data_IF_060991822767
#
_entry.id   IF_060991822767
#
_cell.length_a   1.000
_cell.length_b   1.000
_cell.length_c   1.000
_cell.angle_alpha   90.00
_cell.angle_beta   90.00
_cell.angle_gamma   90.00
#
_symmetry.space_group_name_H-M   'P 1'
#
loop_
_entity.id
_entity.type
_entity.pdbx_description
1 polymer ?
#
# COMPACT_ATOMS: atom_id res chain seq x y z
N UNK A 1 -5.10 -1.31 8.23
CA UNK A 1 -4.11 -2.65 7.78
C UNK A 1 -3.79 -2.35 6.24
N UNK A 2 -2.66 -2.52 5.68
CA UNK A 2 -2.77 -3.01 4.06
C UNK A 2 -1.61 -4.15 3.85
N UNK A 3 -2.75 -4.92 2.67
CA UNK A 3 -1.82 -6.39 2.11
C UNK A 3 -1.65 -5.64 0.88
N UNK A 4 -0.78 -6.76 -0.19
CA UNK A 4 -1.01 -6.92 -1.74
C UNK A 4 -2.07 -7.24 -2.08
N UNK A 5 -3.00 -7.41 -2.93
CA UNK A 5 -3.77 -7.54 -3.73
C UNK A 5 -4.22 -9.18 -3.84
N UNK A 6 -2.64 -9.43 -3.94
CA UNK A 6 -1.86 -11.08 -4.56
C UNK A 6 -1.70 -11.82 -3.44
N UNK A 7 -1.67 -11.37 -2.56
CA UNK A 7 -1.57 -12.34 -1.23
C UNK A 7 -2.36 -11.52 0.11
N UNK A 8 -3.87 -10.82 -0.04
CA UNK A 8 -4.81 -10.29 0.70
C UNK A 8 -5.43 -10.99 1.75
N UNK A 9 -4.52 -12.00 2.46
CA UNK A 9 -5.20 -13.22 3.83
C UNK A 9 -5.76 -12.58 4.73
N UNK A 10 -5.45 -11.53 5.41
CA UNK A 10 -6.27 -11.02 6.86
C UNK A 10 -7.69 -10.36 5.75
N UNK A 11 -7.58 -9.55 4.41
CA UNK A 11 -8.67 -8.80 4.34
C UNK A 11 -9.57 -9.91 3.63
N UNK A 12 -9.13 -11.27 3.24
CA UNK A 12 -10.11 -11.66 2.55
C UNK A 12 -10.96 -13.05 4.17
N UNK A 13 -9.75 -12.71 5.04
CA UNK A 13 -10.88 -13.34 6.28
C UNK A 13 -11.82 -12.37 6.76
N UNK A 14 -11.86 -11.05 6.75
CA UNK A 14 -12.61 -10.10 6.78
C UNK A 14 -13.71 -10.10 5.61
N UNK A 15 -13.32 -10.07 4.62
CA UNK A 15 -14.41 -10.24 3.67
C UNK A 15 -15.43 -11.59 3.89
N UNK A 16 -14.52 -12.64 4.17
CA UNK A 16 -15.77 -13.97 4.49
C UNK A 16 -16.61 -13.84 5.60
N UNK A 17 -16.37 -12.61 6.69
CA UNK A 17 -17.12 -12.32 7.63
C UNK A 17 -17.53 -13.42 8.71
N UNK A 18 -16.97 -14.88 8.85
CA UNK A 18 -17.22 -15.66 9.68
C UNK A 18 -16.03 -15.53 11.10
N UNK A 19 -15.69 -14.73 11.58
CA UNK A 19 -14.56 -14.42 12.56
C UNK A 19 -13.39 -15.58 12.08
N UNK A 20 -13.36 -16.07 11.13
CA UNK A 20 -12.04 -17.12 11.35
C UNK A 20 -10.80 -16.26 10.40
N UNK A 21 -9.63 -16.51 10.82
CA UNK A 21 -9.15 -16.53 9.52
C UNK A 21 -8.89 -17.46 8.27
N UNK A 22 -8.64 -17.15 6.77
CA UNK A 22 -8.70 -17.43 6.10
C UNK A 22 -7.49 -17.53 4.65
N UNK A 23 -6.63 -18.58 4.56
CA UNK A 23 -5.83 -18.54 3.55
C UNK A 23 -6.14 -17.92 2.21
N UNK A 24 -5.42 -16.94 1.95
CA UNK A 24 -5.38 -16.84 0.26
C UNK A 24 -4.84 -17.81 -0.68
N UNK A 25 -6.17 -18.00 -1.47
CA UNK A 25 -5.76 -19.30 -2.56
C UNK A 25 -5.29 -19.09 -3.85
N UNK A 26 -4.20 -18.65 -3.85
CA UNK A 26 -3.56 -18.20 -5.20
C UNK A 26 -2.23 -17.75 -4.90
N UNK A 27 -1.09 -17.81 -6.36
CA UNK A 27 0.00 -17.29 -6.15
C UNK A 27 0.74 -16.04 -5.59
N UNK A 28 1.09 -16.15 -5.03
CA UNK A 28 1.77 -14.56 -3.60
C UNK A 28 2.69 -14.40 -5.16
N UNK A 29 2.23 -13.54 -6.23
CA UNK A 29 3.05 -13.14 -6.94
C UNK A 29 3.31 -11.47 -6.55
N UNK A 30 3.79 -10.78 -5.69
CA UNK A 30 3.85 -9.41 -5.55
C UNK A 30 5.41 -9.39 -5.18
N UNK A 31 5.81 -7.94 -5.86
CA UNK A 31 7.27 -7.58 -5.31
C UNK A 31 7.41 -7.20 -3.66
N UNK A 32 6.19 -6.89 -3.29
CA UNK A 32 5.95 -6.74 -1.40
C UNK A 32 6.10 -8.34 -0.71
N UNK A 33 7.88 -8.50 -1.21
CA UNK A 33 8.07 -9.84 -0.60
C UNK A 33 7.77 -10.41 0.97
N UNK A 34 8.11 -8.95 1.65
CA UNK A 34 7.90 -9.05 2.92
C UNK A 34 6.54 -9.51 3.54
N UNK A 35 5.38 -8.63 2.69
CA UNK A 35 3.61 -9.45 2.68
C UNK A 35 3.15 -10.48 2.19
N UNK A 36 4.35 -11.27 1.29
CA UNK A 36 3.73 -12.14 0.81
C UNK A 36 3.22 -13.40 0.91
N UNK A 37 2.49 -13.31 2.28
CA UNK A 37 2.24 -14.37 2.79
C UNK A 37 0.52 -14.70 2.69
N UNK A 38 0.57 -16.20 2.06
CA UNK A 38 -0.82 -16.59 2.20
C UNK A 38 -1.56 -16.96 3.51
N UNK A 39 -1.43 -17.44 4.27
CA UNK A 39 -2.00 -17.81 5.49
C UNK A 39 -1.84 -16.80 6.60
N UNK A 40 -2.50 -16.61 7.18
CA UNK A 40 -2.75 -15.42 8.62
C UNK A 40 -2.49 -16.14 9.94
N UNK A 41 -1.73 -15.22 10.27
CA UNK A 41 -1.04 -15.75 11.76
C UNK A 41 -2.12 -16.40 12.52
N UNK A 42 -2.50 -16.93 13.65
CA UNK A 42 -3.78 -17.48 14.22
C UNK A 42 -3.43 -16.12 15.24
N UNK A 43 -2.28 -16.00 15.89
CA UNK A 43 -2.07 -14.78 16.80
C UNK A 43 -2.58 -13.23 16.50
N UNK A 44 -1.87 -12.65 15.46
CA UNK A 44 -2.05 -11.51 14.61
C UNK A 44 -3.28 -11.78 14.40
N UNK A 45 -4.20 -12.64 14.24
CA UNK A 45 -5.86 -12.37 13.29
C UNK A 45 -6.41 -11.82 14.58
N UNK A 46 -6.20 -12.70 15.89
CA UNK A 46 -6.93 -12.49 17.09
C UNK A 46 -6.92 -10.78 17.52
N UNK A 47 -5.40 -10.45 17.37
CA UNK A 47 -5.46 -8.82 17.65
C UNK A 47 -5.83 -7.93 16.30
N UNK A 48 -5.93 -8.16 15.38
CA UNK A 48 -6.35 -7.56 14.10
C UNK A 48 -7.64 -7.67 13.81
N UNK A 49 -8.31 -8.82 14.16
CA UNK A 49 -9.91 -8.74 13.71
C UNK A 49 -11.10 -7.72 14.52
N UNK A 50 -9.97 -7.77 16.28
CA UNK A 50 -10.50 -6.50 17.47
C UNK A 50 -9.77 -4.90 17.00
N UNK A 51 -8.91 -5.22 16.73
CA UNK A 51 -8.27 -3.74 16.79
C UNK A 51 -8.34 -2.58 15.30
N UNK A 52 -8.27 -3.40 14.28
CA UNK A 52 -8.51 -2.73 13.08
C UNK A 52 -8.96 -1.97 12.07
N UNK A 53 -9.27 -0.82 12.42
CA UNK A 53 -11.04 -0.30 11.88
C UNK A 53 -10.54 -0.26 9.90
N UNK A 54 -9.92 -0.62 9.65
CA UNK A 54 -9.92 -0.85 8.24
C UNK A 54 -8.91 -2.14 7.38
N UNK A 55 -9.33 -2.67 6.35
CA UNK A 55 -8.41 -3.94 5.87
C UNK A 55 -8.30 -3.06 3.93
N UNK A 56 -7.20 -3.14 3.92
CA UNK A 56 -7.29 -2.59 2.07
C UNK A 56 -6.69 -3.80 1.62
N UNK A 57 -6.00 -3.85 0.32
CA UNK A 57 -5.43 -4.32 -0.59
C UNK A 57 -5.09 -3.56 -1.79
N UNK A 58 -3.11 -3.94 -1.82
CA UNK A 58 -3.01 -3.37 -2.73
C UNK A 58 -2.35 -3.55 -3.72
N UNK A 59 -2.08 -3.51 -5.28
CA UNK A 59 -1.52 -3.68 -6.53
C UNK A 59 -0.34 -3.02 -6.28
N UNK A 60 0.66 -3.70 -6.57
CA UNK A 60 2.16 -3.36 -6.51
C UNK A 60 2.77 -2.02 -7.02
N UNK A 61 2.23 -1.04 -8.03
CA UNK A 61 2.28 0.11 -8.06
C UNK A 61 1.80 1.11 -6.68
N UNK A 62 1.33 0.81 -6.28
CA UNK A 62 1.15 1.71 -5.01
C UNK A 62 2.34 1.70 -3.86
N UNK A 63 3.12 0.44 -3.49
CA UNK A 63 4.14 0.41 -2.74
C UNK A 63 5.31 1.19 -3.69
N UNK A 64 5.14 0.89 -4.76
CA UNK A 64 6.32 1.76 -5.86
C UNK A 64 5.94 2.67 -6.04
N UNK A 65 5.12 3.28 -5.65
CA UNK A 65 4.84 5.25 -5.78
C UNK A 65 5.25 5.75 -4.75
N UNK A 66 4.65 4.51 -3.39
CA UNK A 66 4.99 5.24 -1.87
C UNK A 66 6.72 4.82 -1.63
N UNK A 67 7.46 4.19 -2.39
CA UNK A 67 8.93 4.06 -2.84
C UNK A 67 9.29 5.34 -3.04
N UNK A 68 8.87 5.74 -4.30
CA UNK A 68 9.66 6.98 -5.10
C UNK A 68 9.02 8.29 -4.23
N UNK A 69 8.15 8.58 -3.69
CA UNK A 69 8.05 9.07 -2.97
C UNK A 69 8.80 9.48 -1.56
N UNK A 70 8.99 8.90 -1.14
CA UNK A 70 9.79 8.74 0.19
C UNK A 70 11.36 8.82 0.13
N UNK A 71 11.73 8.27 -1.74
CA UNK A 71 13.20 8.53 -2.12
C UNK A 71 12.95 9.69 -3.01
N UNK A 72 12.28 10.63 -3.18
CA UNK A 72 12.06 12.01 -3.89
C UNK A 72 11.24 12.68 -3.20
N UNK A 73 11.10 13.14 -2.01
CA UNK A 73 10.50 13.80 -1.16
C UNK A 73 10.26 15.56 -1.79
N UNK A 74 8.93 16.03 -1.31
CA UNK A 74 8.59 17.48 -1.56
C UNK A 74 9.70 18.29 -0.84
N UNK A 75 9.77 19.91 -1.40
CA UNK A 75 11.20 20.17 -0.51
C UNK A 75 10.50 20.32 1.31
N UNK A 76 11.70 20.24 1.84
CA UNK A 76 11.90 20.04 3.06
C UNK A 76 11.74 18.83 4.40
N UNK A 77 10.93 18.10 3.42
CA UNK A 77 11.10 16.66 3.55
C UNK A 77 12.15 15.87 3.51
N UNK A 78 12.06 14.94 4.82
CA UNK A 78 13.66 14.02 4.20
C UNK A 78 13.13 12.83 3.92
N UNK A 79 14.54 12.52 3.06
CA UNK A 79 14.41 11.53 2.48
C UNK A 79 14.39 10.49 2.74
N UNK A 80 13.39 8.92 2.43
CA UNK A 80 13.60 7.98 3.29
C UNK A 80 13.70 6.82 2.07
N UNK A 81 14.78 5.99 2.46
CA UNK A 81 14.82 4.72 1.38
C UNK A 81 14.05 4.19 2.27
N UNK A 82 12.93 2.95 1.75
CA UNK A 82 11.64 2.26 2.29
C UNK A 82 12.38 1.14 1.12
N UNK A 83 11.94 -0.18 1.45
CA UNK A 83 11.39 -1.20 0.66
C UNK A 83 10.27 -1.09 0.13
N UNK A 84 9.35 -2.20 -0.57
CA UNK A 84 8.06 -2.32 -0.97
C UNK A 84 6.94 -2.32 0.29
N UNK A 85 7.59 -3.43 0.77
CA UNK A 85 6.68 -3.93 2.12
C UNK A 85 6.09 -2.66 2.94
N UNK A 86 7.21 -2.01 3.33
CA UNK A 86 7.70 -0.69 4.29
C UNK A 86 6.60 0.51 3.73
N UNK A 87 6.91 0.33 2.27
CA UNK A 87 6.63 1.94 1.43
C UNK A 87 5.09 1.66 1.06
N UNK A 88 4.16 0.66 1.16
CA UNK A 88 3.11 0.66 0.79
C UNK A 88 2.15 1.04 1.65
N UNK A 89 2.18 1.24 2.83
CA UNK A 89 1.53 2.32 3.84
C UNK A 89 1.38 3.92 3.05
N UNK A 90 2.26 4.37 3.36
CA UNK A 90 2.33 5.56 2.32
C UNK A 90 1.43 5.61 1.14
N UNK A 91 1.71 4.64 -0.04
CA UNK A 91 1.01 4.41 -1.29
C UNK A 91 -0.05 4.03 -1.05
N UNK A 92 -0.89 3.87 -0.80
CA UNK A 92 -2.14 3.49 0.10
C UNK A 92 -2.97 4.71 0.97
N UNK A 93 -1.96 5.40 2.04
CA UNK A 93 -2.60 6.32 1.88
C UNK A 93 -2.85 7.86 1.34
N UNK A 94 -1.63 7.70 0.17
CA UNK A 94 -1.92 8.30 -1.52
C UNK A 94 -2.94 8.56 -2.19
N UNK A 95 -2.96 7.15 -2.28
CA UNK A 95 -4.67 6.46 -2.94
C UNK A 95 -5.69 6.89 -2.14
N UNK A 96 -5.78 6.94 -0.96
CA UNK A 96 -6.93 7.54 -0.44
C UNK A 96 -7.38 8.72 -0.46
N UNK A 97 -6.37 9.46 -0.24
CA UNK A 97 -6.46 10.85 -0.29
C UNK A 97 -6.65 11.18 -2.04
N UNK A 98 -6.25 10.61 -2.69
CA UNK A 98 -6.01 11.10 -4.58
C UNK A 98 -7.72 10.76 -4.99
N UNK A 99 -8.02 9.43 -5.08
CA UNK A 99 -9.05 8.79 -5.60
C UNK A 99 -10.18 9.29 -5.22
N UNK A 100 -11.36 9.77 -5.41
CA UNK A 100 -12.70 9.87 -5.02
C UNK A 100 -13.53 8.86 -4.95
N UNK A 101 -13.00 7.23 -5.82
CA UNK A 101 -13.76 6.43 -4.75
C UNK A 101 -13.50 5.88 -2.96
N UNK A 102 -12.60 6.60 -2.86
CA UNK A 102 -12.36 6.69 -1.52
C UNK A 102 -12.84 7.15 -0.47
N UNK A 103 -13.84 8.25 -1.06
CA UNK A 103 -14.38 9.62 -0.22
C UNK A 103 -14.95 8.84 1.09
N UNK A 104 -15.61 7.45 1.04
CA UNK A 104 -16.42 7.17 1.73
C UNK A 104 -15.46 6.76 3.54
N UNK A 105 -14.07 6.24 2.44
CA UNK A 105 -13.21 5.64 3.79
C UNK A 105 -13.09 6.56 4.20
N UNK A 106 -12.67 7.66 3.44
CA UNK A 106 -12.17 8.94 4.44
C UNK A 106 -12.70 9.64 5.54
N UNK A 107 -13.99 9.49 5.17
CA UNK A 107 -15.45 10.18 6.10
C UNK A 107 -15.23 8.93 7.40
N UNK A 108 -15.38 7.45 7.31
CA UNK A 108 -15.29 6.45 8.29
C UNK A 108 -14.41 6.60 8.89
N UNK A 109 -12.80 7.06 7.87
CA UNK A 109 -11.48 7.32 8.93
C UNK A 109 -11.56 8.74 9.42
N UNK A 110 -12.22 9.07 9.39
CA UNK A 110 -12.39 10.70 9.75
C UNK A 110 -10.76 11.25 9.48
N UNK A 111 -10.05 10.56 8.16
CA UNK A 111 -8.93 11.48 7.37
C UNK A 111 -9.49 12.89 6.60
N UNK A 112 -8.77 13.87 7.26
CA UNK A 112 -8.70 15.47 7.03
C UNK A 112 -7.36 16.02 7.12
N UNK A 113 -7.07 17.06 6.43
CA UNK A 113 -5.92 17.83 6.15
C UNK A 113 -5.55 18.11 7.58
N UNK A 114 -6.36 17.75 8.84
CA UNK A 114 -5.43 18.10 9.80
C UNK A 114 -5.21 16.83 11.16
N UNK A 115 -5.32 16.04 10.38
CA UNK A 115 -5.22 14.49 11.11
C UNK A 115 -3.46 14.46 10.96
N UNK A 116 -3.15 13.76 11.47
CA UNK A 116 -1.79 13.28 12.47
C UNK A 116 -1.49 11.55 11.72
N UNK A 117 -0.86 11.50 10.97
CA UNK A 117 -0.89 9.93 10.48
C UNK A 117 0.59 9.19 10.73
N UNK A 118 0.35 8.09 11.73
CA UNK A 118 2.11 7.66 11.77
C UNK A 118 1.82 6.34 10.56
N UNK A 119 2.94 6.52 9.84
CA UNK A 119 3.42 5.43 8.90
C UNK A 119 4.41 4.71 9.68
N UNK A 120 4.38 3.16 9.89
CA UNK A 120 5.47 2.55 10.36
C UNK A 120 6.24 1.90 8.77
N UNK A 121 7.33 2.59 8.69
CA UNK A 121 8.50 1.69 7.87
C UNK A 121 9.01 0.53 8.39
N UNK A 122 8.29 -1.03 7.70
CA UNK A 122 9.17 -1.92 8.35
C UNK A 122 10.12 -2.35 7.77
N UNK A 123 10.64 -1.88 6.38
CA UNK A 123 11.63 -2.52 5.55
C UNK A 123 12.39 -1.21 5.04
N UNK A 124 13.58 -1.93 5.32
CA UNK A 124 14.96 -0.63 4.66
C UNK A 124 15.22 -0.85 3.04
N UNK A 125 16.29 -0.75 2.53
CA UNK A 125 17.06 -0.90 1.34
C UNK A 125 17.38 -2.65 1.98
N UNK A 126 17.20 -3.33 1.41
CA UNK A 126 17.06 -5.07 1.59
C UNK A 126 17.54 -5.23 0.08
N UNK A 127 16.68 -4.91 -0.59
CA UNK A 127 17.09 -5.12 -2.17
C UNK A 127 17.58 -4.00 -2.91
N UNK A 128 18.45 -3.72 -2.78
CA UNK A 128 19.47 -2.46 -3.66
C UNK A 128 19.18 -2.30 -5.62
N UNK A 129 19.02 -3.69 -6.04
CA UNK A 129 18.76 -3.56 -7.22
C UNK A 129 17.05 -3.44 -7.88
N UNK A 130 15.82 -4.16 -6.78
CA UNK A 130 14.99 -3.64 -6.60
C UNK A 130 14.54 -1.91 -6.76
N UNK A 131 14.93 -1.56 -5.85
CA UNK A 131 14.99 -0.19 -5.36
C UNK A 131 15.74 0.85 -6.57
N UNK A 132 16.63 0.00 -7.27
CA UNK A 132 16.73 0.94 -8.55
C UNK A 132 15.89 0.57 -9.56
N UNK A 133 15.68 -0.53 -9.92
CA UNK A 133 14.49 -0.85 -10.35
C UNK A 133 13.49 -0.29 -10.53
N UNK A 134 12.71 0.32 -9.05
CA UNK A 134 11.24 0.70 -8.71
C UNK A 134 11.68 2.22 -9.03
N UNK A 135 12.65 3.06 -8.19
CA UNK A 135 12.31 4.56 -8.42
C UNK A 135 13.39 4.97 -9.27
N UNK A 136 14.38 4.44 -9.85
CA UNK A 136 15.29 4.92 -11.35
C UNK A 136 14.77 4.67 -12.59
N UNK A 137 14.52 3.02 -12.54
CA UNK A 137 14.34 2.90 -13.91
C UNK A 137 12.65 2.36 -13.90
N UNK A 138 12.17 3.29 -13.33
CA UNK A 138 10.22 3.45 -13.52
C UNK A 138 9.30 2.30 -13.40
N UNK A 139 9.92 1.02 -12.86
CA UNK A 139 9.25 -0.47 -12.37
C UNK A 139 7.71 -0.33 -11.26
N UNK A 140 7.08 -0.73 -12.18
CA UNK A 140 5.64 -0.69 -11.35
C UNK A 140 5.20 0.62 -11.46
N UNK A 141 4.77 1.33 -12.75
CA UNK A 141 4.34 2.96 -13.06
C UNK A 141 3.18 2.59 -12.51
N UNK A 142 2.61 3.76 -12.11
CA UNK A 142 1.38 4.24 -12.04
C UNK A 142 0.12 4.39 -12.98
N UNK A 143 -0.92 3.62 -13.14
CA UNK A 143 -1.33 3.20 -14.41
C UNK A 143 -2.11 4.44 -14.87
N UNK A 144 -2.50 4.68 -16.12
CA UNK A 144 -2.95 5.79 -16.62
C UNK A 144 -4.19 6.35 -16.18
N UNK A 145 -5.06 5.71 -16.04
CA UNK A 145 -6.29 6.08 -15.08
C UNK A 145 -6.18 7.00 -13.43
N UNK A 146 -5.00 6.12 -13.31
CA UNK A 146 -4.73 6.51 -11.51
C UNK A 146 -3.06 8.05 -11.61
N UNK A 147 -3.27 8.65 -12.51
CA UNK A 147 -1.68 9.45 -12.46
C UNK A 147 -2.82 11.10 -12.57
N UNK A 148 -2.49 11.77 -11.69
CA UNK A 148 -2.56 12.86 -11.57
C UNK A 148 -2.67 13.71 -12.43
N UNK A 149 -1.52 13.59 -12.78
CA UNK A 149 -0.69 14.31 -14.16
C UNK A 149 -1.03 14.14 -15.37
N UNK A 150 -1.80 14.81 -15.98
CA UNK A 150 -2.52 14.28 -17.36
C UNK A 150 -1.51 15.45 -18.52
N UNK A 151 -1.03 14.54 -18.98
CA UNK A 151 0.30 15.60 -20.35
C UNK A 151 -0.67 16.53 -21.18
N UNK A 152 -0.60 18.11 -21.03
CA UNK A 152 -1.31 18.89 -21.83
C UNK A 152 -1.59 18.87 -23.12
N UNK A 153 -0.66 17.86 -23.95
CA UNK A 153 -1.19 17.70 -25.27
C UNK A 153 -1.25 16.73 -25.65
N UNK A 154 -2.11 15.73 -24.32
CA UNK A 154 -2.33 14.33 -24.63
C UNK A 154 -4.67 14.86 -25.03
N UNK A 155 -4.43 16.12 -24.98
CA UNK A 155 -6.13 16.78 -25.06
C UNK A 155 -6.07 16.89 -26.92
N UNK A 156 -6.31 15.77 -27.73
CA UNK A 156 -6.60 16.07 -29.30
C UNK A 156 -7.15 14.84 -29.66
#
# INVERSE_FOLDING_TARGET
>A
MVEPDRAGCLYRSIEIGDGQPHSFPGELDTIMAGLACGDPNPLAWQVLSDCADAFLVCPDYVAAKGMRVYGMPLAGDPTIISGESGAVTLGALMRIQELPEYDRLREQLRLDRDSQVLLINSERNTDPDEIRRVVWEGGNPVPEPYRRYRNPFDEN
#
